data_IF_645806298143
#
_entry.id   IF_645806298143
#
_cell.length_a   1.000
_cell.length_b   1.000
_cell.length_c   1.000
_cell.angle_alpha   90.00
_cell.angle_beta   90.00
_cell.angle_gamma   90.00
#
_symmetry.space_group_name_H-M   'P 1'
#
loop_
_entity.id
_entity.type
_entity.pdbx_description
1 polymer ?
#
# COMPACT_ATOMS: atom_id res chain seq x y z
N UNK A 1 -30.21 -7.88 5.11
CA UNK A 1 -28.98 -8.64 4.70
C UNK A 1 -28.38 -7.72 3.65
N UNK A 2 -29.35 -7.22 2.54
CA UNK A 2 -28.85 -6.63 1.21
C UNK A 2 -28.85 -5.07 2.08
N UNK A 3 -29.39 -4.64 3.17
CA UNK A 3 -29.08 -2.94 3.78
C UNK A 3 -27.52 -3.22 4.08
N UNK A 4 -27.44 -4.12 4.72
CA UNK A 4 -26.18 -4.12 5.70
C UNK A 4 -24.60 -4.36 3.97
N UNK A 5 -24.97 -4.88 3.50
CA UNK A 5 -24.76 -5.03 2.49
C UNK A 5 -24.14 -3.54 1.95
N UNK A 6 -24.98 -2.33 1.36
CA UNK A 6 -24.38 -1.28 1.08
C UNK A 6 -24.39 -0.67 2.05
N UNK A 7 -24.75 -0.48 3.07
CA UNK A 7 -23.77 0.09 4.10
C UNK A 7 -22.35 -0.06 4.12
N UNK A 8 -21.92 -1.89 4.10
CA UNK A 8 -20.12 -1.47 4.01
C UNK A 8 -20.21 -1.15 2.86
N UNK A 9 -20.12 -1.45 1.57
CA UNK A 9 -19.98 -0.75 0.51
C UNK A 9 -19.61 1.01 0.66
N UNK A 10 -20.82 1.42 1.05
CA UNK A 10 -20.72 2.72 0.95
C UNK A 10 -19.50 3.27 2.13
N UNK A 11 -19.27 2.65 3.26
CA UNK A 11 -18.27 3.03 4.28
C UNK A 11 -16.90 2.66 3.17
N UNK A 12 -16.84 1.58 3.15
CA UNK A 12 -15.61 1.39 2.35
C UNK A 12 -15.57 2.63 1.20
N UNK A 13 -16.10 2.72 0.17
CA UNK A 13 -15.69 4.35 -1.32
C UNK A 13 -16.01 5.16 -0.64
N UNK A 14 -17.02 6.14 0.72
CA UNK A 14 -16.93 7.20 1.52
C UNK A 14 -15.50 7.52 2.39
N UNK A 15 -15.45 6.14 2.57
CA UNK A 15 -14.52 6.63 4.28
C UNK A 15 -13.07 5.58 4.14
N UNK A 16 -13.01 4.29 3.61
CA UNK A 16 -11.66 3.91 3.35
C UNK A 16 -11.04 4.16 2.22
N UNK A 17 -11.70 4.42 1.57
CA UNK A 17 -11.10 4.95 -0.21
C UNK A 17 -10.62 5.91 0.13
N UNK A 18 -10.78 7.21 0.78
CA UNK A 18 -9.87 8.48 0.72
C UNK A 18 -9.04 8.54 1.74
N UNK A 19 -9.37 8.09 2.80
CA UNK A 19 -7.98 7.46 4.32
C UNK A 19 -7.06 6.87 3.41
N UNK A 20 -7.00 5.84 3.14
CA UNK A 20 -6.00 4.95 1.76
C UNK A 20 -5.54 6.07 0.95
N UNK A 21 -5.91 6.84 0.40
CA UNK A 21 -5.22 7.24 -0.37
C UNK A 21 -4.88 8.41 0.20
N UNK A 22 -5.02 9.14 1.17
CA UNK A 22 -4.18 10.11 1.98
C UNK A 22 -3.23 9.99 3.12
N UNK A 23 -2.98 8.21 3.64
CA UNK A 23 -2.29 7.66 4.29
C UNK A 23 -1.67 7.20 2.69
N UNK A 24 -1.58 6.99 1.61
CA UNK A 24 -0.34 6.73 0.27
C UNK A 24 0.10 8.29 0.06
N UNK A 25 -0.19 9.21 -0.01
CA UNK A 25 0.31 10.05 -0.17
C UNK A 25 0.69 10.74 1.06
N UNK A 26 0.84 10.49 2.26
CA UNK A 26 1.68 11.00 3.60
C UNK A 26 2.88 10.00 3.26
N UNK A 27 2.40 8.82 2.97
CA UNK A 27 4.07 7.56 2.85
C UNK A 27 4.65 7.86 1.87
N UNK A 28 4.15 8.87 0.51
CA UNK A 28 5.03 9.26 -0.14
C UNK A 28 5.76 10.40 -0.09
N UNK A 29 5.28 11.30 1.13
CA UNK A 29 5.66 12.59 0.99
C UNK A 29 6.68 12.01 2.53
N UNK A 30 7.01 11.30 3.68
CA UNK A 30 7.97 10.52 4.25
C UNK A 30 9.17 9.92 3.16
N UNK A 31 9.03 9.15 2.10
CA UNK A 31 9.49 8.54 1.42
C UNK A 31 10.71 10.20 0.74
N UNK A 32 9.70 10.93 0.21
CA UNK A 32 10.70 12.37 -0.43
C UNK A 32 11.72 12.93 0.79
N UNK A 33 10.53 13.20 1.82
CA UNK A 33 11.29 13.60 2.86
C UNK A 33 12.65 13.21 3.86
N UNK A 34 12.40 11.66 3.69
CA UNK A 34 13.79 10.91 3.80
C UNK A 34 14.53 11.06 3.01
N UNK A 35 14.50 10.75 1.31
CA UNK A 35 15.49 11.24 0.26
C UNK A 35 16.36 12.17 0.84
N UNK A 36 15.65 13.47 1.14
CA UNK A 36 16.33 14.69 1.03
C UNK A 36 16.84 14.99 2.28
N UNK A 37 17.44 13.88 2.99
CA UNK A 37 17.63 14.42 3.92
C UNK A 37 18.91 13.53 4.36
N UNK A 38 20.08 14.09 4.74
CA UNK A 38 21.33 13.94 4.99
C UNK A 38 21.35 12.67 5.95
N UNK A 39 21.66 11.24 5.51
CA UNK A 39 22.16 10.27 7.00
C UNK A 39 22.40 10.22 8.00
N UNK A 40 23.57 11.37 8.06
CA UNK A 40 23.99 11.64 8.93
C UNK A 40 23.00 12.60 10.07
N UNK A 41 22.10 12.87 9.98
CA UNK A 41 21.28 14.12 10.53
C UNK A 41 20.33 13.13 11.52
N UNK A 42 19.66 11.68 10.54
CA UNK A 42 19.01 10.86 10.63
C UNK A 42 19.96 9.56 12.29
N UNK A 43 21.38 9.72 12.40
CA UNK A 43 21.84 9.09 13.26
C UNK A 43 22.00 9.09 14.70
N UNK A 44 20.50 8.28 15.01
CA UNK A 44 20.46 7.48 16.19
C UNK A 44 21.21 6.21 15.81
N UNK A 45 21.38 5.57 17.10
CA UNK A 45 22.20 4.11 16.92
C UNK A 45 21.15 3.32 15.76
N UNK A 46 19.85 3.40 15.43
CA UNK A 46 18.51 2.41 14.71
C UNK A 46 19.14 2.76 13.29
N UNK A 47 19.70 3.44 12.95
CA UNK A 47 20.11 4.23 11.47
C UNK A 47 21.60 3.88 11.03
N UNK A 48 22.27 2.89 11.32
CA UNK A 48 23.22 2.48 10.74
C UNK A 48 22.90 2.03 9.13
N UNK A 49 21.75 1.07 8.94
CA UNK A 49 21.69 0.64 7.77
C UNK A 49 20.64 1.57 7.11
N UNK A 50 20.60 3.17 7.26
CA UNK A 50 19.38 4.19 6.21
C UNK A 50 19.30 3.89 5.01
N UNK A 51 19.90 2.92 4.35
CA UNK A 51 19.97 2.80 2.83
C UNK A 51 18.79 1.30 2.96
N UNK A 52 19.00 0.73 3.95
CA UNK A 52 17.78 -0.64 3.81
C UNK A 52 16.63 -0.31 4.40
N UNK A 53 16.17 0.49 5.65
CA UNK A 53 15.46 1.56 6.06
C UNK A 53 14.22 2.17 4.87
N UNK A 54 15.24 2.86 3.70
CA UNK A 54 15.04 3.41 2.72
C UNK A 54 14.05 2.70 1.48
N UNK A 55 14.69 1.29 1.47
CA UNK A 55 14.10 0.68 0.73
C UNK A 55 13.05 -0.14 1.03
N UNK A 56 12.54 -0.56 3.57
CA UNK A 56 11.70 -0.94 3.48
C UNK A 56 10.48 -0.20 3.15
N UNK A 57 10.50 1.56 3.29
CA UNK A 57 9.57 2.55 3.25
C UNK A 57 9.61 2.71 1.79
N UNK A 58 10.15 2.68 0.82
CA UNK A 58 9.72 2.51 -0.31
C UNK A 58 9.26 1.28 -0.97
N UNK A 59 9.04 -0.49 -0.12
CA UNK A 59 8.34 -1.88 -0.52
C UNK A 59 7.16 -0.84 0.05
N UNK A 60 6.68 -0.55 1.28
CA UNK A 60 5.80 -0.02 1.89
C UNK A 60 4.83 0.78 1.11
N UNK A 61 5.30 1.84 0.34
CA UNK A 61 4.64 2.49 -0.73
C UNK A 61 4.13 1.89 -1.62
N UNK A 62 4.99 1.26 -2.43
CA UNK A 62 4.92 -0.18 -3.23
C UNK A 62 3.35 -0.61 -2.62
N UNK A 63 3.72 -1.43 -1.54
CA UNK A 63 2.49 -2.18 -1.04
C UNK A 63 1.17 -1.20 -0.73
N UNK A 64 1.02 0.36 -0.02
CA UNK A 64 0.00 1.09 0.02
C UNK A 64 -0.80 1.92 -1.40
N UNK A 65 -0.01 1.40 -2.63
CA UNK A 65 -0.47 1.54 -3.78
C UNK A 65 -1.47 0.34 -4.21
N UNK A 66 -0.45 -0.45 -4.12
CA UNK A 66 -1.35 -1.94 -4.86
C UNK A 66 -3.02 -2.17 -3.78
N UNK A 67 -2.43 -1.63 -2.73
CA UNK A 67 -3.75 -2.31 -1.95
C UNK A 67 -4.57 -1.28 -2.15
N UNK A 68 -4.55 0.22 -2.55
CA UNK A 68 -5.68 0.85 -3.19
C UNK A 68 -6.48 0.58 -4.14
N UNK A 69 -5.41 -0.02 -5.10
CA UNK A 69 -6.07 -0.02 -6.50
C UNK A 69 -6.53 -1.77 -6.10
N UNK A 70 -6.29 -2.52 -5.26
CA UNK A 70 -7.02 -3.97 -5.26
C UNK A 70 -8.25 -3.54 -4.19
N UNK A 71 -8.39 -2.74 -3.28
CA UNK A 71 -9.61 -2.14 -2.38
C UNK A 71 -10.49 -1.80 -3.77
N UNK A 72 -9.95 -1.07 -4.61
CA UNK A 72 -10.68 0.34 -5.30
C UNK A 72 -11.43 -0.65 -6.36
N UNK A 73 -10.51 -1.86 -6.88
CA UNK A 73 -11.06 -2.58 -8.02
C UNK A 73 -12.72 -3.38 -7.23
N UNK A 74 -12.80 -3.59 -5.93
CA UNK A 74 -12.97 -4.26 -5.09
C UNK A 74 -14.77 -3.65 -4.92
N UNK A 75 -14.41 -2.84 -4.38
CA UNK A 75 -15.88 -1.45 -3.75
C UNK A 75 -16.16 -0.64 -4.75
N UNK A 76 -15.59 -0.69 -6.08
CA UNK A 76 -16.38 0.61 -7.05
C UNK A 76 -15.86 -0.36 -8.33
N UNK A 77 -16.88 -1.39 -8.48
CA UNK A 77 -17.15 -2.44 -9.69
C UNK A 77 -17.98 -1.56 -10.74
N UNK A 78 -18.42 -0.10 -10.95
CA UNK A 78 -19.03 0.55 -11.63
C UNK A 78 -18.03 1.65 -12.22
N UNK A 79 -16.58 1.56 -11.94
CA UNK A 79 -15.58 2.49 -12.68
C UNK A 79 -14.93 1.59 -13.41
N UNK A 80 -14.75 0.39 -13.27
CA UNK A 80 -13.49 -0.21 -13.78
C UNK A 80 -14.30 -1.84 -14.38
N UNK A 81 -15.47 -1.73 -15.58
CA UNK A 81 -16.31 -2.57 -15.83
C UNK A 81 -16.92 -3.36 -15.70
N UNK A 82 -18.43 -3.36 -16.07
CA UNK A 82 -19.28 -4.19 -16.03
C UNK A 82 -18.84 -5.47 -16.05
N UNK A 83 -19.30 -6.67 -14.77
CA UNK A 83 -19.15 -7.52 -15.13
C UNK A 83 -18.46 -8.44 -16.24
N UNK A 84 -16.67 -8.61 -16.13
CA UNK A 84 -16.04 -8.98 -17.04
C UNK A 84 -15.34 -10.10 -16.51
N UNK A 85 -14.98 -11.19 -17.04
CA UNK A 85 -13.81 -12.48 -16.70
C UNK A 85 -12.57 -11.58 -16.48
N UNK A 86 -12.16 -10.80 -16.49
CA UNK A 86 -11.03 -9.26 -16.56
C UNK A 86 -10.87 -8.74 -15.61
N UNK A 87 -12.27 -8.72 -14.90
CA UNK A 87 -11.62 -8.18 -13.57
C UNK A 87 -11.29 -9.21 -12.96
N UNK A 88 -12.13 -10.07 -12.41
CA UNK A 88 -11.19 -11.22 -11.71
C UNK A 88 -10.05 -11.87 -11.93
N UNK A 89 -9.16 -11.71 -12.63
CA UNK A 89 -7.89 -12.20 -13.09
C UNK A 89 -7.06 -10.71 -12.68
N UNK A 90 -7.58 -9.94 -12.85
CA UNK A 90 -6.70 -7.95 -12.58
C UNK A 90 -6.95 -8.22 -11.00
N UNK A 91 -7.77 -8.41 -10.34
CA UNK A 91 -8.22 -8.77 -8.59
C UNK A 91 -7.33 -9.54 -7.90
N UNK A 92 -7.02 -11.02 -8.98
CA UNK A 92 -5.99 -12.17 -8.44
C UNK A 92 -4.67 -11.64 -8.73
N UNK A 93 -4.38 -11.30 -9.46
CA UNK A 93 -2.82 -10.61 -9.78
C UNK A 93 -2.57 -9.29 -8.58
N UNK A 94 -3.50 -8.35 -8.73
CA UNK A 94 -3.05 -7.58 -7.59
C UNK A 94 -2.92 -7.98 -6.41
N UNK A 95 -3.83 -9.08 -5.86
CA UNK A 95 -3.85 -9.57 -4.75
C UNK A 95 -2.33 -10.84 -4.58
N UNK A 96 -2.26 -11.48 -5.67
CA UNK A 96 -0.80 -11.58 -5.81
C UNK A 96 0.43 -11.09 -5.37
N UNK A 97 0.40 -9.91 -5.94
CA UNK A 97 0.86 -8.45 -6.61
C UNK A 97 1.48 -8.01 -4.52
N UNK A 98 0.47 -7.86 -3.99
CA UNK A 98 0.18 -7.63 -3.06
C UNK A 98 1.19 -8.52 -1.34
N UNK A 99 0.32 -9.65 -1.79
CA UNK A 99 1.64 -10.59 -0.78
C UNK A 99 2.63 -10.89 -0.98
N UNK A 100 3.61 -10.82 -2.81
CA UNK A 100 4.55 -10.61 -2.81
C UNK A 100 5.72 -9.50 -2.74
N UNK A 101 4.87 -8.04 -2.52
CA UNK A 101 5.10 -6.96 -2.00
C UNK A 101 5.45 -7.09 -0.40
N UNK A 102 4.31 -7.54 0.02
CA UNK A 102 4.64 -8.01 1.98
C UNK A 102 5.50 -8.75 2.16
N UNK A 103 5.86 -10.06 1.43
CA UNK A 103 6.76 -11.38 1.85
C UNK A 103 8.34 -10.29 1.53
N UNK A 104 8.47 -9.37 0.22
CA UNK A 104 9.51 -8.84 0.26
C UNK A 104 9.79 -7.56 1.27
N UNK A 105 8.91 -6.80 1.35
CA UNK A 105 9.09 -5.82 2.86
C UNK A 105 9.18 -6.70 3.97
N UNK A 106 8.91 -7.88 4.74
CA UNK A 106 9.49 -8.60 5.82
C UNK A 106 10.40 -8.74 5.69
N UNK A 107 11.11 -9.46 3.95
CA UNK A 107 12.37 -9.91 4.17
C UNK A 107 13.11 -8.62 4.19
N UNK A 108 12.97 -7.81 3.65
CA UNK A 108 14.15 -6.58 3.79
C UNK A 108 14.16 -5.82 5.00
N UNK A 109 13.13 -5.99 6.22
CA UNK A 109 13.09 -6.04 7.48
C UNK A 109 14.10 -6.50 8.18
N UNK A 110 13.63 -7.83 8.04
CA UNK A 110 14.45 -8.85 8.79
C UNK A 110 15.86 -9.06 8.62
N UNK A 111 16.68 -8.69 7.04
CA UNK A 111 18.01 -8.50 6.91
C UNK A 111 18.28 -7.29 7.93
N UNK A 112 17.45 -6.25 7.44
CA UNK A 112 18.28 -4.90 8.38
C UNK A 112 18.34 -5.15 9.86
N UNK A 113 17.29 -5.93 10.62
CA UNK A 113 17.73 -6.18 12.06
C UNK A 113 18.72 -7.01 11.90
N UNK A 114 18.88 -7.98 11.65
CA UNK A 114 20.21 -9.28 11.32
C UNK A 114 21.90 -8.08 11.37
#
# INVERSE_FOLDING_TARGET
MTELKNVFEVVNEIVVLPIAIITFFLLIYIVIYLRKKDPDILRSRIFLKYGEFRNAFILLAVFAFLLIIHVSLIYIPHLLFYYNPLTENIQEFFGLALALTMIAFVGTIFRSIK
#
